data_IF_698626913480
#
_entry.id   IF_698626913480
#
_cell.length_a   1.000
_cell.length_b   1.000
_cell.length_c   1.000
_cell.angle_alpha   90.00
_cell.angle_beta   90.00
_cell.angle_gamma   90.00
#
_symmetry.space_group_name_H-M   'P 1'
#
loop_
_entity.id
_entity.type
_entity.pdbx_description
1 polymer ?
#
# COMPACT_ATOMS: atom_id res chain seq x y z
N UNK A 1 14.66 1.60 -7.24
CA UNK A 1 15.24 0.51 -7.02
C UNK A 1 16.61 0.06 -6.56
N UNK A 2 16.34 -0.37 -5.01
CA UNK A 2 17.38 -0.35 -4.38
C UNK A 2 17.40 -1.53 -3.94
N UNK A 3 18.93 -2.44 -5.17
CA UNK A 3 19.25 -3.80 -4.66
C UNK A 3 20.23 -4.34 -3.81
N UNK A 4 19.51 -4.51 -2.77
CA UNK A 4 20.77 -4.82 -1.44
C UNK A 4 21.00 -5.92 -1.42
N UNK A 5 21.85 -5.96 -2.49
CA UNK A 5 22.82 -7.13 -2.12
C UNK A 5 24.02 -7.54 -1.11
N UNK A 6 23.17 -8.26 -0.11
CA UNK A 6 24.13 -9.49 0.75
C UNK A 6 25.26 -9.97 0.64
N UNK A 7 26.48 -9.36 0.28
CA UNK A 7 27.56 -9.93 0.08
C UNK A 7 28.06 -10.63 1.31
N UNK A 8 27.99 -11.94 1.79
CA UNK A 8 28.95 -12.13 2.55
C UNK A 8 30.40 -12.61 2.59
N UNK A 9 30.89 -12.11 2.76
CA UNK A 9 32.19 -12.24 2.89
C UNK A 9 32.14 -13.33 4.01
N UNK A 10 33.49 -14.15 3.69
CA UNK A 10 34.29 -15.21 4.80
C UNK A 10 35.07 -14.97 5.84
N UNK A 11 34.40 -14.11 6.46
CA UNK A 11 35.33 -13.57 7.68
C UNK A 11 36.56 -14.71 8.25
N UNK A 12 38.01 -14.47 7.30
CA UNK A 12 38.49 -15.47 7.78
C UNK A 12 39.33 -14.67 9.15
N UNK A 13 39.92 -16.02 10.06
CA UNK A 13 40.17 -15.56 11.75
C UNK A 13 41.06 -15.06 11.95
N UNK A 14 41.11 -13.90 12.15
CA UNK A 14 42.27 -13.01 13.04
C UNK A 14 41.54 -12.38 14.53
N UNK A 15 41.16 -13.14 15.01
CA UNK A 15 40.83 -12.36 16.60
C UNK A 15 41.84 -12.26 17.60
N UNK A 16 42.42 -10.72 17.08
CA UNK A 16 43.26 -9.89 17.59
C UNK A 16 42.68 -8.82 18.38
N UNK A 17 41.85 -8.09 17.76
CA UNK A 17 41.38 -6.61 18.41
C UNK A 17 40.26 -6.58 18.85
N UNK A 18 39.79 -6.86 20.23
CA UNK A 18 38.14 -7.23 20.90
C UNK A 18 37.56 -5.61 20.33
N UNK A 19 38.41 -4.63 20.84
CA UNK A 19 38.02 -3.02 20.44
C UNK A 19 37.53 -2.60 19.19
N UNK A 20 37.93 -2.91 17.79
CA UNK A 20 37.56 -2.85 16.90
C UNK A 20 36.20 -3.34 16.41
N UNK A 21 36.22 -4.84 16.70
CA UNK A 21 34.63 -5.10 16.81
C UNK A 21 33.87 -4.57 17.72
N UNK A 22 33.89 -4.46 18.68
CA UNK A 22 32.61 -3.52 19.35
C UNK A 22 32.12 -1.69 18.73
N UNK A 23 33.20 -1.52 18.14
CA UNK A 23 33.47 -0.58 17.45
C UNK A 23 32.30 -0.67 16.08
N UNK A 24 32.48 -1.24 15.35
CA UNK A 24 31.57 -1.59 14.20
C UNK A 24 30.36 -2.29 14.46
N UNK A 25 30.21 -3.15 15.42
CA UNK A 25 28.90 -3.67 16.33
C UNK A 25 28.43 -1.91 16.89
N UNK A 26 28.95 -0.91 17.05
CA UNK A 26 27.97 -0.03 17.86
C UNK A 26 27.61 1.37 16.56
N UNK A 27 28.68 1.28 15.41
CA UNK A 27 28.60 2.32 13.86
C UNK A 27 27.63 1.49 13.16
N UNK A 28 26.90 0.02 13.13
CA UNK A 28 26.24 -0.61 12.27
C UNK A 28 24.83 -0.72 13.20
N UNK A 29 24.61 -0.07 14.52
CA UNK A 29 23.70 0.15 15.19
C UNK A 29 22.77 1.50 14.88
N UNK A 30 23.62 2.32 14.28
CA UNK A 30 23.64 3.69 13.86
C UNK A 30 22.84 4.47 12.75
N UNK A 31 22.81 2.89 11.70
CA UNK A 31 22.70 3.17 10.38
C UNK A 31 20.99 2.80 10.03
N UNK A 32 20.14 2.64 11.41
CA UNK A 32 19.16 2.37 11.56
C UNK A 32 18.05 2.69 10.70
N UNK A 33 18.31 3.08 9.33
CA UNK A 33 17.40 4.10 8.75
C UNK A 33 16.00 3.64 9.10
N UNK A 34 15.23 4.44 9.54
CA UNK A 34 14.13 4.79 9.54
C UNK A 34 13.02 4.69 8.17
N UNK A 35 12.59 3.18 7.60
CA UNK A 35 11.47 2.84 6.69
C UNK A 35 10.58 3.78 6.64
N UNK A 36 10.30 4.93 6.46
CA UNK A 36 9.24 5.40 6.62
C UNK A 36 8.00 4.48 5.83
N UNK A 37 7.38 3.68 6.27
CA UNK A 37 6.27 2.53 6.01
C UNK A 37 5.18 3.42 5.14
N UNK A 38 4.79 3.72 3.81
CA UNK A 38 3.69 4.27 3.65
C UNK A 38 2.91 3.08 3.67
N UNK A 39 1.26 3.75 4.29
CA UNK A 39 0.58 2.83 4.67
C UNK A 39 -0.18 2.58 3.75
N UNK A 40 -0.22 1.36 3.22
CA UNK A 40 -0.69 0.52 1.62
C UNK A 40 -2.18 -0.43 2.62
N UNK A 41 -3.56 0.00 1.92
CA UNK A 41 -4.28 -0.33 2.04
C UNK A 41 -4.59 -1.21 1.14
N UNK A 42 -5.37 -2.68 1.08
CA UNK A 42 -5.45 -2.71 0.33
C UNK A 42 -7.23 -3.60 0.07
N UNK A 43 -8.21 -3.88 -1.13
CA UNK A 43 -9.25 -4.14 -1.33
C UNK A 43 -9.18 -5.12 -2.12
N UNK A 44 -9.83 -6.52 -2.69
CA UNK A 44 -9.64 -7.34 -3.90
C UNK A 44 -10.94 -8.18 -3.76
N UNK A 45 -11.54 -7.81 -5.06
CA UNK A 45 -12.86 -8.12 -6.05
C UNK A 45 -12.94 -9.94 -5.76
N UNK A 46 -14.23 -9.86 -4.93
CA UNK A 46 -14.56 -11.41 -4.78
C UNK A 46 -13.88 -12.83 -5.74
N UNK A 47 -12.88 -12.77 -6.48
CA UNK A 47 -12.69 -13.54 -7.93
C UNK A 47 -11.23 -13.31 -7.70
N UNK A 48 -10.62 -12.42 -6.76
CA UNK A 48 -9.55 -12.46 -6.40
C UNK A 48 -8.40 -11.45 -7.89
N UNK A 49 -9.14 -10.96 -8.82
CA UNK A 49 -8.61 -10.59 -10.11
C UNK A 49 -8.09 -9.08 -10.14
N UNK A 50 -9.26 -8.62 -9.47
CA UNK A 50 -8.79 -7.13 -8.95
C UNK A 50 -8.36 -6.67 -7.93
N UNK A 51 -7.73 -5.90 -7.84
CA UNK A 51 -6.88 -5.33 -6.39
C UNK A 51 -6.69 -3.71 -6.66
N UNK A 52 -7.81 -3.60 -5.76
CA UNK A 52 -7.18 -1.49 -5.64
C UNK A 52 -6.28 -1.27 -4.50
N UNK A 53 -5.52 -0.68 -4.74
CA UNK A 53 -4.52 -0.28 -3.54
C UNK A 53 -4.85 1.25 -3.41
N UNK A 54 -4.67 1.69 -2.25
CA UNK A 54 -4.81 3.22 -1.74
C UNK A 54 -3.76 3.28 -0.83
N UNK A 55 -3.11 4.16 -0.63
CA UNK A 55 -2.10 4.54 -0.34
C UNK A 55 -1.91 6.21 -0.04
N UNK A 56 -1.35 6.42 1.39
CA UNK A 56 -0.72 7.64 1.57
C UNK A 56 0.33 8.22 1.54
N UNK A 57 0.65 8.87 0.88
CA UNK A 57 1.88 9.24 0.29
C UNK A 57 2.52 11.04 0.98
N UNK A 58 2.80 10.84 2.17
CA UNK A 58 3.54 12.43 3.07
C UNK A 58 2.18 13.07 2.93
N UNK A 59 0.94 12.60 3.08
CA UNK A 59 -0.06 13.51 3.28
C UNK A 59 -1.20 13.67 2.14
N UNK A 60 -0.58 12.87 1.22
CA UNK A 60 -1.08 12.60 -0.34
C UNK A 60 -1.81 11.12 -0.59
N UNK A 61 -3.12 11.28 -0.20
CA UNK A 61 -3.95 9.67 -0.44
C UNK A 61 -3.79 9.70 -2.11
N UNK A 62 -3.58 8.40 -2.76
CA UNK A 62 -3.43 8.11 -3.72
C UNK A 62 -3.81 6.54 -4.22
N UNK A 63 -4.45 6.33 -5.17
CA UNK A 63 -5.13 5.25 -5.48
C UNK A 63 -4.44 4.48 -7.04
N UNK A 64 -4.29 3.04 -6.99
CA UNK A 64 -3.85 2.46 -8.06
C UNK A 64 -4.85 0.96 -8.07
N UNK A 65 -5.14 0.69 -9.36
CA UNK A 65 -5.77 -0.98 -9.57
C UNK A 65 -4.72 -1.10 -10.29
N UNK A 66 -4.67 -3.23 -10.20
CA UNK A 66 -3.74 -4.31 -10.67
C UNK A 66 -5.22 -5.17 -10.99
N UNK A 67 -5.31 -5.61 -12.43
CA UNK A 67 -5.69 -6.51 -12.79
C UNK A 67 -5.06 -7.96 -12.78
N UNK A 68 -5.47 -8.96 -12.38
CA UNK A 68 -4.68 -10.17 -12.65
C UNK A 68 -2.93 -10.17 -12.55
N UNK A 69 -2.80 -9.57 -11.62
CA UNK A 69 -1.41 -8.89 -11.08
C UNK A 69 -0.86 -8.17 -12.33
N UNK A 70 -1.51 -7.32 -13.35
CA UNK A 70 -1.13 -6.45 -14.74
C UNK A 70 -1.48 -5.05 -13.37
N UNK A 71 -0.57 -4.10 -13.28
CA UNK A 71 -0.76 -2.92 -12.98
C UNK A 71 -1.79 -2.30 -14.30
N UNK A 72 -3.00 -1.80 -14.04
CA UNK A 72 -4.04 -1.48 -14.83
C UNK A 72 -3.86 0.24 -14.90
N UNK A 73 -4.27 0.51 -13.82
CA UNK A 73 -3.83 1.73 -13.11
C UNK A 73 -3.32 2.40 -12.19
N UNK A 74 -2.14 3.29 -12.33
CA UNK A 74 -0.91 3.79 -12.07
C UNK A 74 -1.50 4.66 -10.86
N UNK A 75 -0.49 5.07 -9.80
CA UNK A 75 -0.91 5.61 -8.69
C UNK A 75 -1.64 6.80 -9.24
N UNK A 76 -2.74 7.03 -8.90
CA UNK A 76 -3.55 8.48 -8.89
C UNK A 76 -3.67 9.24 -7.70
N UNK A 77 -3.84 10.70 -7.77
CA UNK A 77 -4.21 11.25 -6.53
C UNK A 77 -5.53 11.11 -5.77
N UNK A 78 -5.82 11.32 -4.74
CA UNK A 78 -7.07 11.04 -4.78
C UNK A 78 -7.40 12.26 -3.67
N UNK A 79 -7.52 13.20 -4.76
CA UNK A 79 -7.69 14.80 -4.02
C UNK A 79 -8.94 15.40 -4.98
N UNK A 80 -8.94 16.86 -4.02
CA UNK A 80 -10.27 17.70 -5.46
C UNK A 80 -9.82 19.03 -5.08
N UNK A 81 -9.74 20.23 -5.49
CA UNK A 81 -9.72 21.31 -5.28
C UNK A 81 -10.81 21.65 -5.84
N UNK A 82 -11.60 22.60 -4.79
CA UNK A 82 -13.00 23.60 -5.13
C UNK A 82 -12.46 24.77 -4.71
N UNK A 83 -13.48 25.60 -4.69
CA UNK A 83 -13.88 26.98 -4.23
C UNK A 83 -13.69 27.11 -2.65
N UNK A 84 -14.17 26.31 -1.88
CA UNK A 84 -14.49 26.26 -0.76
C UNK A 84 -12.98 25.79 0.21
N UNK A 85 -11.74 24.49 -0.78
CA UNK A 85 -10.42 24.60 -0.37
C UNK A 85 -10.08 23.67 -0.88
N UNK A 86 -8.04 23.18 -0.10
CA UNK A 86 -7.93 21.98 -1.14
C UNK A 86 -7.94 21.07 -0.40
N UNK A 87 -8.13 19.75 -1.16
CA UNK A 87 -8.59 18.59 -0.16
C UNK A 87 -6.97 17.92 -0.97
N UNK A 88 -6.23 18.03 -1.74
CA UNK A 88 -5.13 17.48 -2.27
C UNK A 88 -4.11 16.99 -1.26
N UNK A 89 -4.13 17.76 0.04
CA UNK A 89 -2.67 17.59 0.70
C UNK A 89 -3.77 17.80 2.06
N UNK A 90 -2.34 16.95 3.20
CA UNK A 90 -2.53 17.36 4.29
C UNK A 90 -3.56 16.09 4.86
N UNK A 91 -3.88 15.35 4.25
CA UNK A 91 -4.84 14.44 4.90
C UNK A 91 -4.00 12.89 5.35
N UNK A 92 -4.50 12.06 5.98
CA UNK A 92 -3.99 10.80 6.80
C UNK A 92 -5.17 9.89 6.79
N UNK A 93 -4.62 8.55 6.09
CA UNK A 93 -4.91 7.66 5.87
C UNK A 93 -5.47 6.84 7.38
N UNK A 94 -6.58 7.03 7.86
CA UNK A 94 -6.62 6.39 9.16
C UNK A 94 -6.55 4.53 9.55
N UNK A 95 -6.46 4.03 10.51
CA UNK A 95 -5.69 2.50 10.48
C UNK A 95 -6.57 1.79 10.20
N UNK A 96 -7.78 1.94 11.15
CA UNK A 96 -9.27 1.36 11.02
C UNK A 96 -9.91 1.49 9.49
N UNK A 97 -9.46 0.56 9.08
CA UNK A 97 -10.66 0.42 7.32
C UNK A 97 -11.75 -0.81 7.76
N UNK A 98 -12.95 -0.32 7.41
CA UNK A 98 -14.37 -1.12 7.72
C UNK A 98 -13.99 -1.73 6.43
N UNK A 99 -14.57 -3.17 6.74
CA UNK A 99 -14.93 -3.92 5.43
C UNK A 99 -15.73 -4.76 5.55
N UNK A 100 -16.90 -4.94 4.42
CA UNK A 100 -17.95 -5.58 4.09
C UNK A 100 -18.16 -6.40 3.19
N UNK A 101 -18.64 -7.13 3.03
CA UNK A 101 -19.20 -7.92 1.38
C UNK A 101 -20.76 -7.33 1.26
N UNK A 102 -20.81 -7.05 0.26
CA UNK A 102 -22.34 -6.80 -0.32
C UNK A 102 -22.65 -7.62 -1.49
N UNK A 103 -23.50 -8.54 -0.99
CA UNK A 103 -24.43 -9.29 -2.02
C UNK A 103 -25.80 -8.78 -2.25
N UNK A 104 -26.47 -8.04 -3.10
CA UNK A 104 -27.37 -7.82 -3.21
C UNK A 104 -28.01 -8.04 -4.99
N UNK A 105 -29.20 -8.11 -4.98
CA UNK A 105 -29.79 -8.21 -6.13
C UNK A 105 -31.07 -7.25 -6.26
N UNK A 106 -30.93 -6.71 -7.22
CA UNK A 106 -32.29 -5.57 -7.63
C UNK A 106 -32.41 -5.83 -9.19
N UNK A 107 -33.40 -5.14 -9.29
CA UNK A 107 -34.60 -5.08 -10.77
C UNK A 107 -34.54 -3.65 -11.61
N UNK A 108 -34.54 -3.63 -12.71
CA UNK A 108 -34.01 -2.40 -13.36
C UNK A 108 -35.53 -2.67 -14.13
N UNK A 109 -35.88 -1.55 -14.34
CA UNK A 109 -37.38 -1.45 -14.90
C UNK A 109 -37.37 -1.17 -16.62
N UNK A 110 -36.18 -0.83 -16.88
CA UNK A 110 -35.96 -0.18 -18.42
C UNK A 110 -35.15 -0.32 -19.09
N UNK A 111 -34.50 -1.59 -19.09
CA UNK A 111 -33.19 -2.56 -19.83
C UNK A 111 -33.30 -4.05 -19.58
N UNK A 112 -32.66 -4.15 -20.89
CA UNK A 112 -32.21 -5.63 -21.97
C UNK A 112 -32.52 -6.93 -20.10
N UNK A 113 -31.43 -6.25 -19.46
CA UNK A 113 -31.26 -7.26 -18.31
C UNK A 113 -32.08 -6.55 -16.72
N UNK A 114 -33.29 -6.92 -16.50
CA UNK A 114 -34.04 -6.47 -15.70
C UNK A 114 -33.67 -6.81 -14.11
N UNK A 115 -32.98 -7.90 -13.81
CA UNK A 115 -32.47 -8.54 -12.90
C UNK A 115 -30.77 -8.73 -12.50
N UNK A 116 -30.62 -8.08 -11.75
CA UNK A 116 -29.07 -8.01 -11.65
C UNK A 116 -28.87 -8.40 -10.32
N UNK A 117 -27.73 -9.52 -9.86
CA UNK A 117 -27.18 -9.66 -9.19
C UNK A 117 -26.13 -9.77 -8.78
N UNK A 118 -25.26 -8.88 -8.22
CA UNK A 118 -23.96 -8.54 -7.83
C UNK A 118 -23.41 -9.02 -6.52
N UNK A 119 -22.06 -9.16 -6.70
CA UNK A 119 -21.17 -9.24 -5.26
C UNK A 119 -19.97 -8.22 -5.59
N UNK A 120 -19.68 -7.73 -4.20
CA UNK A 120 -18.39 -7.03 -4.26
C UNK A 120 -17.68 -7.02 -2.26
N UNK A 121 -17.22 -6.77 -2.62
CA UNK A 121 -15.81 -6.59 -1.56
C UNK A 121 -15.73 -4.71 -1.31
N UNK A 122 -16.52 -4.15 0.11
CA UNK A 122 -16.12 -2.72 0.08
C UNK A 122 -15.42 -2.38 1.26
N UNK A 123 -14.87 -1.68 0.68
CA UNK A 123 -13.91 -1.03 2.60
C UNK A 123 -14.22 0.97 2.41
N UNK A 124 -14.58 0.64 3.50
CA UNK A 124 -14.54 1.86 4.14
C UNK A 124 -12.87 2.77 4.76
N UNK A 125 -12.22 4.24 3.83
CA UNK A 125 -11.27 4.17 4.53
C UNK A 125 -11.56 5.71 5.16
#
# INVERSE_FOLDING_TARGET
>A
MIVIECVIMPIEKNLKNRNMVKFFIVMAMLLGSSVASAENKQITSPDGKLVVTVADMDGRPSYSVSYDNVLFLKPSPLGMIANIGDFSSGMSLEKNVSTNKIDETYELASIKKSKVHYVANEAVF
#
